data_IF_676408279543
#
_entry.id   IF_676408279543
#
_cell.length_a   1.000
_cell.length_b   1.000
_cell.length_c   1.000
_cell.angle_alpha   90.00
_cell.angle_beta   90.00
_cell.angle_gamma   90.00
#
_symmetry.space_group_name_H-M   'P 1'
#
loop_
_entity.id
_entity.type
_entity.pdbx_description
1 polymer ?
#
# COMPACT_ATOMS: atom_id res chain seq x y z
N UNK A 1 10.36 -6.53 69.19
CA UNK A 1 11.70 -6.89 70.39
C UNK A 1 11.87 -8.25 70.58
N UNK A 2 11.99 -9.40 69.66
CA UNK A 2 13.36 -10.21 68.79
C UNK A 2 12.95 -11.03 70.44
N UNK A 3 13.32 -12.58 69.62
CA UNK A 3 14.58 -12.58 68.62
C UNK A 3 14.21 -14.54 68.00
N UNK A 4 14.30 -14.59 67.32
CA UNK A 4 14.35 -15.83 66.41
C UNK A 4 15.36 -16.78 67.77
N UNK A 5 14.97 -18.63 66.79
CA UNK A 5 16.13 -19.54 66.73
C UNK A 5 14.85 -20.98 66.49
N UNK A 6 14.90 -21.39 65.29
CA UNK A 6 15.39 -22.43 63.94
C UNK A 6 15.80 -23.81 64.92
N UNK A 7 15.10 -25.23 64.41
CA UNK A 7 15.79 -25.74 63.21
C UNK A 7 14.63 -26.49 62.60
N UNK A 8 15.29 -27.07 60.94
CA UNK A 8 15.82 -27.94 60.75
C UNK A 8 15.39 -28.07 59.46
N UNK A 9 16.80 -28.00 58.45
CA UNK A 9 16.66 -28.17 56.86
C UNK A 9 16.06 -29.75 56.51
N UNK A 10 15.24 -30.01 55.30
CA UNK A 10 14.89 -30.69 54.52
C UNK A 10 15.17 -30.98 53.39
N UNK A 11 15.91 -31.54 52.36
CA UNK A 11 16.05 -31.08 51.18
C UNK A 11 14.75 -32.01 50.20
N UNK A 12 15.44 -32.08 48.94
CA UNK A 12 13.94 -32.12 48.18
C UNK A 12 13.55 -33.45 47.86
N UNK A 13 12.06 -33.59 48.08
CA UNK A 13 11.43 -35.10 46.84
C UNK A 13 10.08 -33.89 46.09
N UNK A 14 11.22 -34.15 44.96
CA UNK A 14 10.66 -33.63 43.64
C UNK A 14 9.47 -34.68 43.34
N UNK A 15 8.13 -34.63 43.76
CA UNK A 15 7.11 -35.68 42.93
C UNK A 15 6.69 -34.95 41.28
N UNK A 16 6.72 -36.01 40.63
CA UNK A 16 6.45 -35.75 39.17
C UNK A 16 5.07 -35.50 39.19
N UNK A 17 4.64 -34.22 38.81
CA UNK A 17 3.07 -34.05 38.42
C UNK A 17 3.28 -34.00 37.13
N UNK A 18 2.60 -34.92 36.28
CA UNK A 18 1.88 -34.80 35.03
C UNK A 18 1.35 -33.16 34.48
N UNK A 19 1.85 -32.77 33.50
CA UNK A 19 1.37 -31.30 33.28
C UNK A 19 0.87 -32.58 31.88
N UNK A 20 0.28 -32.68 31.47
CA UNK A 20 -0.72 -32.50 30.16
C UNK A 20 0.12 -31.64 29.23
N UNK A 21 0.53 -31.66 28.13
CA UNK A 21 1.38 -30.91 27.25
C UNK A 21 0.40 -30.59 26.38
N UNK A 22 -0.67 -30.46 25.83
CA UNK A 22 -2.03 -29.75 25.02
C UNK A 22 -0.86 -29.01 23.90
N UNK A 23 0.27 -29.59 23.49
CA UNK A 23 1.25 -29.60 22.05
C UNK A 23 -0.02 -28.94 21.21
N UNK A 24 -0.32 -27.48 20.75
CA UNK A 24 -1.19 -27.08 19.59
C UNK A 24 0.20 -27.34 18.52
N UNK A 25 0.00 -28.50 18.13
CA UNK A 25 0.41 -29.07 16.71
C UNK A 25 -0.63 -28.22 15.72
N UNK A 26 -0.33 -27.44 15.06
CA UNK A 26 -0.64 -27.09 13.53
C UNK A 26 -0.10 -25.73 13.14
N UNK A 27 1.11 -26.14 12.94
CA UNK A 27 1.91 -25.33 11.91
C UNK A 27 2.21 -26.86 10.88
N UNK A 28 0.96 -26.74 10.19
CA UNK A 28 1.44 -27.09 8.75
C UNK A 28 1.50 -26.36 7.54
N UNK A 29 2.75 -26.15 7.06
CA UNK A 29 3.05 -25.38 5.91
C UNK A 29 2.30 -26.31 4.98
N UNK A 30 1.22 -24.50 4.55
CA UNK A 30 0.24 -25.04 2.82
C UNK A 30 1.39 -24.24 2.06
N UNK A 31 2.15 -25.67 1.46
CA UNK A 31 2.88 -25.48 0.08
C UNK A 31 1.68 -25.87 -0.93
N UNK A 32 1.44 -24.88 -1.88
CA UNK A 32 0.72 -24.69 -2.97
C UNK A 32 -0.55 -25.79 -3.02
N UNK A 33 -1.78 -25.19 -2.42
CA UNK A 33 -2.60 -25.83 -3.57
C UNK A 33 -2.93 -25.22 -4.76
N UNK A 34 -2.38 -25.84 -5.78
CA UNK A 34 -2.90 -25.29 -7.51
C UNK A 34 -4.67 -25.08 -7.30
N UNK A 35 -5.18 -23.82 -7.60
CA UNK A 35 -6.07 -23.51 -7.66
C UNK A 35 -6.79 -23.68 -9.18
N UNK A 36 -6.57 -24.83 -9.86
CA UNK A 36 -7.30 -24.91 -11.26
C UNK A 36 -8.07 -25.83 -10.60
N UNK A 37 -9.17 -25.74 -10.47
CA UNK A 37 -10.62 -26.62 -11.03
C UNK A 37 -10.64 -26.18 -12.23
N UNK A 38 -10.17 -26.29 -13.00
CA UNK A 38 -10.79 -25.90 -14.48
C UNK A 38 -9.86 -26.82 -15.22
N UNK A 39 -8.81 -27.24 -14.74
CA UNK A 39 -7.84 -27.85 -15.77
C UNK A 39 -7.92 -29.29 -15.89
N UNK A 40 -8.99 -30.21 -16.28
CA UNK A 40 -8.87 -31.21 -16.33
C UNK A 40 -7.98 -32.39 -16.71
N UNK A 41 -7.08 -32.07 -17.54
CA UNK A 41 -6.06 -32.63 -17.81
C UNK A 41 -4.68 -32.87 -16.84
N UNK A 42 -4.09 -33.78 -16.20
CA UNK A 42 -2.91 -33.47 -15.85
C UNK A 42 -1.68 -32.99 -16.73
N UNK A 43 -0.91 -31.97 -16.05
CA UNK A 43 0.15 -31.45 -16.78
C UNK A 43 1.34 -32.45 -17.13
N UNK A 44 1.30 -32.40 -18.04
CA UNK A 44 2.58 -33.96 -18.88
C UNK A 44 3.93 -34.13 -19.57
N UNK A 45 3.75 -32.53 -19.84
CA UNK A 45 4.38 -31.85 -20.51
C UNK A 45 5.06 -30.99 -20.20
N UNK A 46 6.32 -30.53 -20.02
CA UNK A 46 7.16 -29.66 -19.47
C UNK A 46 8.38 -29.09 -20.83
N UNK A 47 8.60 -27.72 -20.10
CA UNK A 47 9.38 -27.20 -21.27
C UNK A 47 10.55 -25.94 -20.42
N UNK A 48 11.78 -26.27 -20.44
CA UNK A 48 12.62 -25.05 -19.22
C UNK A 48 13.66 -23.95 -20.48
N UNK A 49 13.38 -22.60 -20.56
CA UNK A 49 13.98 -22.22 -20.88
C UNK A 49 14.76 -21.29 -19.85
N UNK A 50 16.49 -21.09 -20.48
CA UNK A 50 17.03 -20.31 -19.54
C UNK A 50 17.77 -19.34 -19.96
N UNK A 51 17.22 -18.04 -19.92
CA UNK A 51 18.06 -16.76 -20.40
C UNK A 51 19.04 -16.16 -19.47
N UNK A 52 20.42 -16.58 -19.56
CA UNK A 52 21.36 -16.37 -19.10
C UNK A 52 21.96 -14.77 -19.04
N UNK A 53 23.08 -14.39 -18.17
CA UNK A 53 23.56 -13.09 -18.37
C UNK A 53 22.77 -12.05 -18.39
N UNK A 54 21.94 -11.52 -17.90
CA UNK A 54 20.68 -10.47 -17.92
C UNK A 54 21.90 -9.34 -16.85
N UNK A 55 22.25 -8.37 -17.16
CA UNK A 55 23.22 -7.61 -16.46
C UNK A 55 22.42 -6.53 -15.70
N UNK A 56 22.70 -6.43 -14.32
CA UNK A 56 21.90 -5.44 -13.30
C UNK A 56 23.34 -4.40 -13.07
N UNK A 57 23.22 -3.45 -13.57
CA UNK A 57 23.89 -1.97 -13.55
C UNK A 57 22.95 -1.06 -13.28
N UNK A 58 23.10 0.14 -13.02
CA UNK A 58 22.22 1.77 -12.78
C UNK A 58 21.96 2.13 -14.42
N UNK A 59 22.76 1.88 -15.84
CA UNK A 59 22.09 2.27 -16.90
C UNK A 59 21.39 1.43 -17.56
N UNK A 60 20.72 -0.05 -17.55
CA UNK A 60 20.19 -1.02 -17.86
C UNK A 60 18.77 -0.90 -17.14
N UNK A 61 18.02 -1.25 -18.44
CA UNK A 61 16.17 -1.71 -18.32
C UNK A 61 16.16 -3.32 -18.68
N UNK A 62 15.35 -3.84 -17.43
CA UNK A 62 14.76 -5.04 -17.66
C UNK A 62 13.59 -4.98 -17.83
N UNK A 63 12.56 -5.48 -19.06
CA UNK A 63 11.51 -5.52 -19.52
C UNK A 63 10.96 -6.78 -19.97
N UNK A 64 10.24 -7.38 -19.20
CA UNK A 64 9.34 -8.72 -18.98
C UNK A 64 8.75 -8.57 -19.29
N UNK A 65 7.77 -9.42 -20.66
CA UNK A 65 6.43 -9.15 -21.04
C UNK A 65 5.89 -10.60 -21.21
N UNK A 66 4.33 -10.82 -20.50
CA UNK A 66 3.67 -11.93 -21.03
C UNK A 66 2.32 -11.59 -21.89
N UNK A 67 2.52 -12.18 -22.94
CA UNK A 67 0.88 -11.77 -23.65
C UNK A 67 0.43 -13.12 -24.27
N UNK A 68 -1.06 -12.99 -24.06
CA UNK A 68 -1.83 -14.20 -24.60
C UNK A 68 -2.16 -13.69 -25.96
N UNK A 69 -1.57 -14.13 -27.30
CA UNK A 69 -1.61 -13.24 -28.52
C UNK A 69 -2.95 -13.94 -29.17
N UNK A 70 -3.75 -12.62 -29.03
CA UNK A 70 -4.88 -12.70 -30.08
C UNK A 70 -5.00 -12.61 -31.68
N UNK A 71 -5.11 -13.65 -32.13
CA UNK A 71 -5.39 -13.46 -33.88
C UNK A 71 -6.63 -13.40 -34.18
N UNK A 72 -6.96 -12.48 -34.96
CA UNK A 72 -8.57 -12.13 -35.38
C UNK A 72 -8.80 -13.38 -36.38
N UNK A 73 -7.82 -14.12 -37.17
CA UNK A 73 -8.57 -14.79 -38.40
C UNK A 73 -8.63 -16.59 -37.58
N UNK A 74 -8.55 -16.78 -36.56
CA UNK A 74 -8.08 -17.96 -35.88
C UNK A 74 -9.34 -18.89 -35.17
N UNK A 75 -9.83 -19.76 -35.58
CA UNK A 75 -10.91 -20.55 -35.04
C UNK A 75 -10.42 -21.78 -34.02
N UNK A 76 -10.69 -21.89 -33.01
CA UNK A 76 -10.53 -22.62 -31.57
C UNK A 76 -10.79 -22.45 -30.28
N UNK A 77 -10.53 -23.59 -29.50
CA UNK A 77 -10.75 -23.17 -28.17
C UNK A 77 -9.86 -22.61 -27.67
N UNK A 78 -10.37 -21.24 -26.95
CA UNK A 78 -9.83 -20.54 -25.45
C UNK A 78 -8.66 -21.19 -24.80
N UNK A 79 -7.57 -20.58 -24.75
CA UNK A 79 -6.75 -21.27 -23.30
C UNK A 79 -6.76 -20.79 -22.12
N UNK A 80 -6.69 -21.30 -21.70
CA UNK A 80 -6.68 -20.83 -19.48
C UNK A 80 -5.07 -20.94 -19.90
N UNK A 81 -4.33 -19.62 -19.77
CA UNK A 81 -2.89 -19.53 -19.23
C UNK A 81 -3.33 -19.29 -17.55
N UNK A 82 -2.48 -19.31 -16.54
CA UNK A 82 -1.91 -19.09 -15.68
C UNK A 82 -0.74 -19.56 -15.42
N UNK A 83 -0.71 -19.03 -13.91
CA UNK A 83 0.91 -19.10 -13.14
C UNK A 83 1.26 -18.32 -12.12
N UNK A 84 2.59 -17.81 -12.11
CA UNK A 84 3.50 -17.12 -11.60
C UNK A 84 4.54 -16.54 -12.12
N UNK A 85 4.34 -15.29 -11.55
CA UNK A 85 6.55 -14.46 -11.98
C UNK A 85 7.46 -14.39 -10.69
N UNK A 86 7.80 -15.12 -10.31
CA UNK A 86 8.67 -14.71 -9.20
C UNK A 86 9.78 -13.97 -9.10
N UNK A 87 10.30 -13.12 -8.47
CA UNK A 87 11.52 -12.19 -8.37
C UNK A 87 12.23 -12.61 -7.35
N UNK A 88 13.54 -13.31 -7.14
CA UNK A 88 14.27 -13.40 -6.04
C UNK A 88 15.61 -13.16 -6.44
N UNK A 89 15.87 -13.32 -4.99
CA UNK A 89 18.03 -13.13 -4.76
C UNK A 89 18.56 -14.51 -5.42
N UNK A 90 19.28 -14.34 -6.46
CA UNK A 90 20.62 -15.16 -6.68
C UNK A 90 21.15 -16.26 -5.96
N UNK A 91 21.39 -15.77 -4.69
CA UNK A 91 21.93 -15.78 -4.00
C UNK A 91 23.59 -15.80 -4.15
N UNK A 92 23.89 -15.80 -5.20
CA UNK A 92 24.89 -15.80 -6.03
C UNK A 92 25.71 -14.23 -5.57
N UNK A 93 26.74 -13.77 -5.98
CA UNK A 93 27.99 -12.58 -5.82
C UNK A 93 28.26 -11.79 -7.19
N UNK A 94 27.20 -12.76 -8.22
CA UNK A 94 27.85 -12.29 -9.80
C UNK A 94 26.92 -10.82 -10.31
N UNK A 95 27.55 -10.30 -11.11
CA UNK A 95 26.53 -8.88 -11.81
C UNK A 95 25.75 -9.42 -12.46
N UNK A 96 25.61 -10.74 -12.89
CA UNK A 96 24.59 -11.34 -14.06
C UNK A 96 23.57 -12.14 -13.10
N UNK A 97 22.25 -11.46 -13.51
CA UNK A 97 21.36 -12.35 -13.56
C UNK A 97 20.49 -13.20 -14.67
N UNK A 98 19.76 -14.52 -14.34
CA UNK A 98 19.15 -15.12 -15.04
C UNK A 98 17.69 -15.18 -15.33
N UNK A 99 16.56 -15.65 -15.77
CA UNK A 99 15.53 -15.63 -16.11
C UNK A 99 14.92 -16.71 -16.55
N UNK A 100 14.78 -18.01 -15.80
CA UNK A 100 13.92 -19.04 -16.02
C UNK A 100 12.55 -19.78 -16.36
N UNK A 101 12.11 -19.61 -17.18
CA UNK A 101 10.71 -19.99 -17.70
C UNK A 101 10.45 -21.46 -18.26
N UNK A 102 9.34 -21.73 -17.20
CA UNK A 102 8.85 -23.39 -16.91
C UNK A 102 7.77 -23.07 -17.81
N UNK A 103 7.44 -23.79 -19.10
CA UNK A 103 6.21 -24.03 -19.43
C UNK A 103 5.57 -25.48 -18.75
N UNK A 104 4.52 -25.97 -18.52
CA UNK A 104 3.58 -27.00 -18.45
C UNK A 104 2.39 -26.68 -19.04
N UNK A 105 2.43 -27.95 -19.30
CA UNK A 105 0.52 -28.34 -20.30
C UNK A 105 0.07 -29.88 -20.30
N UNK A 106 -1.33 -29.93 -20.81
CA UNK A 106 -1.52 -31.09 -20.83
C UNK A 106 -1.15 -31.33 -21.99
N UNK A 107 -0.46 -31.08 -23.39
CA UNK A 107 -0.52 -31.01 -23.88
C UNK A 107 1.14 -30.51 -24.65
N UNK A 108 1.76 -31.35 -25.48
CA UNK A 108 3.28 -31.34 -25.82
C UNK A 108 2.57 -30.10 -26.80
N UNK A 109 2.18 -29.83 -27.67
CA UNK A 109 1.87 -28.65 -28.97
C UNK A 109 2.01 -27.20 -28.41
N UNK A 110 0.80 -27.27 -27.39
CA UNK A 110 0.36 -26.01 -26.21
C UNK A 110 2.13 -25.34 -25.99
N UNK A 111 2.86 -26.28 -25.58
CA UNK A 111 4.29 -26.29 -25.19
C UNK A 111 4.95 -25.85 -26.09
N UNK A 112 5.21 -26.14 -27.16
CA UNK A 112 5.71 -25.91 -28.75
C UNK A 112 5.08 -24.78 -29.02
N UNK A 113 3.75 -24.04 -29.14
CA UNK A 113 3.58 -23.38 -29.72
C UNK A 113 3.79 -21.60 -28.58
N UNK A 114 4.03 -21.82 -27.59
CA UNK A 114 4.52 -20.47 -26.63
C UNK A 114 5.98 -20.63 -27.17
N UNK A 115 5.97 -18.95 -27.91
CA UNK A 115 7.32 -18.48 -28.38
C UNK A 115 7.51 -17.48 -27.58
N UNK A 116 9.28 -17.90 -27.27
CA UNK A 116 9.78 -17.23 -26.26
C UNK A 116 10.74 -16.23 -27.24
N UNK A 117 11.01 -14.94 -27.09
CA UNK A 117 11.89 -13.72 -27.62
C UNK A 117 12.66 -13.18 -26.54
N UNK A 118 14.13 -13.05 -26.96
CA UNK A 118 15.09 -12.34 -25.90
C UNK A 118 15.90 -11.75 -26.77
N UNK A 119 15.82 -10.11 -26.56
CA UNK A 119 16.72 -8.81 -27.46
C UNK A 119 16.63 -7.97 -26.31
N UNK A 120 17.78 -7.30 -26.00
CA UNK A 120 18.33 -6.24 -25.40
C UNK A 120 18.03 -6.07 -23.88
N UNK A 121 17.76 -7.33 -23.56
CA UNK A 121 17.05 -7.10 -21.77
C UNK A 121 15.61 -7.26 -21.96
N UNK A 122 14.84 -7.69 -23.29
CA UNK A 122 13.44 -7.77 -23.46
C UNK A 122 13.06 -9.09 -23.36
N UNK A 123 12.68 -9.56 -22.65
CA UNK A 123 12.13 -11.30 -22.53
C UNK A 123 10.44 -11.35 -23.14
N UNK A 124 10.43 -11.31 -24.16
CA UNK A 124 8.76 -11.59 -24.68
C UNK A 124 8.16 -13.13 -24.51
N UNK A 125 7.30 -13.19 -24.23
CA UNK A 125 6.57 -14.51 -23.97
C UNK A 125 4.91 -14.62 -24.48
N UNK A 126 5.16 -15.47 -25.36
CA UNK A 126 3.85 -14.97 -26.02
C UNK A 126 3.26 -16.22 -26.14
N UNK A 127 1.98 -16.75 -25.76
CA UNK A 127 1.24 -18.28 -25.99
C UNK A 127 0.05 -18.12 -26.44
N UNK A 128 -0.54 -18.83 -27.49
CA UNK A 128 -1.84 -18.49 -28.36
C UNK A 128 -2.84 -18.32 -27.49
N UNK A 129 -3.61 -17.36 -27.87
CA UNK A 129 -5.41 -17.26 -27.59
C UNK A 129 -6.11 -18.70 -27.48
N UNK A 130 -5.64 -19.38 -28.99
CA UNK A 130 -6.53 -20.61 -29.01
C UNK A 130 -5.59 -21.67 -29.83
N UNK A 131 -6.69 -22.83 -29.39
CA UNK A 131 -5.90 -23.91 -29.86
C UNK A 131 -7.23 -24.45 -30.94
N UNK A 132 -6.60 -24.65 -32.05
CA UNK A 132 -7.21 -25.07 -33.46
C UNK A 132 -7.46 -26.28 -33.83
N UNK A 133 -6.36 -26.71 -32.95
CA UNK A 133 -5.91 -28.49 -32.73
C UNK A 133 -6.65 -29.18 -31.63
N UNK A 134 -7.39 -28.61 -30.67
CA UNK A 134 -8.07 -28.72 -29.76
C UNK A 134 -9.56 -29.76 -29.72
N UNK A 135 -9.52 -30.55 -29.40
CA UNK A 135 -11.42 -31.16 -29.24
C UNK A 135 -11.99 -30.04 -28.62
N UNK A 136 -13.25 -29.98 -29.51
CA UNK A 136 -14.66 -29.19 -29.30
C UNK A 136 -14.99 -29.66 -27.94
N UNK A 137 -15.05 -31.25 -28.16
CA UNK A 137 -15.66 -31.36 -26.51
C UNK A 137 -14.87 -31.59 -25.26
N UNK A 138 -14.50 -31.22 -24.46
CA UNK A 138 -14.07 -31.85 -23.33
C UNK A 138 -13.48 -30.73 -22.54
N UNK A 139 -12.36 -30.78 -21.68
CA UNK A 139 -11.26 -30.18 -20.17
C UNK A 139 -10.82 -28.68 -21.69
N UNK A 140 -10.95 -27.58 -21.07
CA UNK A 140 -10.55 -26.31 -21.63
C UNK A 140 -8.92 -26.54 -21.66
N UNK A 141 -8.26 -25.84 -22.83
CA UNK A 141 -6.90 -26.28 -22.69
C UNK A 141 -5.94 -25.25 -22.17
N UNK A 142 -5.41 -25.81 -21.08
CA UNK A 142 -4.14 -25.04 -20.12
C UNK A 142 -2.80 -25.31 -20.01
N UNK A 143 -2.58 -24.00 -20.00
CA UNK A 143 -1.11 -23.95 -19.55
C UNK A 143 -0.59 -22.91 -18.62
N UNK A 144 0.64 -23.73 -17.72
CA UNK A 144 1.00 -23.24 -16.92
C UNK A 144 2.30 -22.33 -17.09
N UNK A 145 3.04 -21.38 -16.68
CA UNK A 145 3.84 -20.82 -16.73
C UNK A 145 4.23 -20.25 -15.40
N UNK A 146 5.68 -20.48 -15.00
CA UNK A 146 6.56 -20.05 -13.70
C UNK A 146 7.52 -19.57 -14.40
N UNK A 147 7.43 -18.44 -14.36
CA UNK A 147 8.90 -17.19 -14.60
C UNK A 147 9.21 -17.57 -13.00
N UNK A 148 11.03 -17.09 -13.35
CA UNK A 148 11.50 -17.22 -11.89
C UNK A 148 12.74 -16.11 -12.49
N UNK A 149 13.27 -14.84 -11.88
CA UNK A 149 13.66 -13.72 -12.15
C UNK A 149 14.84 -13.58 -11.29
N UNK A 150 15.82 -14.23 -11.11
CA UNK A 150 17.09 -14.34 -10.18
C UNK A 150 17.73 -13.04 -10.29
N UNK A 151 17.53 -12.21 -9.47
CA UNK A 151 18.49 -11.27 -9.43
C UNK A 151 19.98 -11.32 -8.52
N UNK A 152 21.05 -10.88 -8.98
CA UNK A 152 21.98 -11.35 -8.17
C UNK A 152 21.96 -9.90 -6.74
N UNK A 153 23.14 -10.59 -5.51
CA UNK A 153 23.01 -10.14 -4.39
C UNK A 153 23.63 -8.88 -4.92
N UNK A 154 23.16 -7.33 -4.13
CA UNK A 154 23.15 -6.12 -3.78
C UNK A 154 23.33 -5.34 -5.30
N UNK A 155 22.48 -6.23 -6.22
CA UNK A 155 22.19 -5.45 -7.80
C UNK A 155 21.58 -3.95 -7.24
N UNK A 156 22.40 -3.00 -8.85
CA UNK A 156 20.98 -2.30 -9.08
C UNK A 156 20.31 -2.07 -10.59
N UNK A 157 19.33 -1.65 -11.04
CA UNK A 157 18.88 -1.54 -11.94
C UNK A 157 18.31 -0.01 -12.45
N UNK A 158 18.36 0.21 -13.36
CA UNK A 158 17.32 1.61 -13.83
C UNK A 158 16.02 1.49 -13.78
N UNK A 159 15.60 0.89 -14.37
CA UNK A 159 14.13 0.32 -14.72
C UNK A 159 13.84 -1.08 -15.26
N UNK A 160 12.65 -1.59 -13.80
CA UNK A 160 12.43 -2.32 -14.22
C UNK A 160 11.07 -2.99 -14.49
N UNK A 161 10.26 -3.19 -15.24
CA UNK A 161 9.16 -3.34 -16.01
C UNK A 161 8.79 -4.75 -16.27
N UNK A 162 7.46 -5.14 -15.51
CA UNK A 162 6.83 -6.13 -15.51
C UNK A 162 5.56 -6.15 -16.22
N UNK A 163 5.17 -6.81 -17.46
CA UNK A 163 3.71 -6.73 -17.63
C UNK A 163 3.73 -8.30 -17.93
N UNK A 164 1.76 -8.75 -17.50
CA UNK A 164 1.74 -10.36 -17.60
C UNK A 164 0.08 -9.97 -17.82
N UNK A 165 -0.22 -11.06 -18.63
CA UNK A 165 -2.06 -10.70 -18.53
C UNK A 165 -2.39 -11.50 -17.56
N UNK A 166 -1.87 -13.17 -17.06
CA UNK A 166 -2.35 -14.05 -16.41
C UNK A 166 -1.89 -14.18 -15.41
N UNK A 167 -0.62 -14.24 -14.70
CA UNK A 167 -0.21 -14.49 -13.99
C UNK A 167 0.22 -13.41 -12.26
N UNK A 168 0.19 -14.33 -11.19
CA UNK A 168 0.42 -13.60 -9.86
C UNK A 168 2.00 -12.99 -10.25
N UNK A 169 1.98 -12.13 -9.71
CA UNK A 169 3.71 -11.89 -9.87
C UNK A 169 3.97 -11.16 -8.20
N UNK A 170 4.84 -12.07 -7.60
CA UNK A 170 5.71 -12.16 -6.63
C UNK A 170 6.99 -11.02 -6.26
N UNK A 171 6.98 -10.64 -5.45
CA UNK A 171 8.66 -10.22 -4.86
C UNK A 171 8.66 -11.15 -3.27
N UNK A 172 10.25 -11.72 -3.73
CA UNK A 172 10.47 -12.67 -2.89
C UNK A 172 11.31 -12.06 -1.70
N UNK A 173 11.08 -12.78 -0.31
CA UNK A 173 12.00 -12.18 1.10
C UNK A 173 13.22 -12.26 0.97
N UNK A 174 13.82 -11.48 1.27
CA UNK A 174 15.01 -11.16 1.17
C UNK A 174 15.93 -10.82 -0.28
N UNK A 175 14.85 -10.34 -1.21
CA UNK A 175 15.54 -9.39 -2.38
C UNK A 175 16.14 -8.19 -2.49
N UNK A 176 17.59 -8.52 -2.43
CA UNK A 176 18.69 -7.52 -2.56
C UNK A 176 18.68 -6.70 -4.18
N UNK A 177 17.82 -5.36 -4.29
CA UNK A 177 18.11 -5.53 -5.24
C UNK A 177 17.47 -3.88 -5.56
N UNK A 178 18.60 -2.53 -5.69
CA UNK A 178 18.35 -1.17 -5.72
C UNK A 178 17.65 -1.21 -7.59
N UNK A 179 16.28 -0.55 -7.04
CA UNK A 179 15.84 0.24 -8.46
C UNK A 179 16.44 1.46 -8.21
N UNK A 180 16.69 2.20 -9.48
CA UNK A 180 17.13 3.75 -9.68
C UNK A 180 16.02 4.57 -9.67
N UNK A 181 15.11 4.98 -10.54
CA UNK A 181 14.40 5.80 -11.29
C UNK A 181 12.93 4.74 -11.10
N UNK A 182 12.33 3.47 -11.65
CA UNK A 182 10.97 3.29 -11.73
C UNK A 182 10.84 1.98 -12.16
N UNK A 183 9.59 1.72 -10.86
CA UNK A 183 9.87 0.23 -11.41
C UNK A 183 7.97 -0.04 -11.54
N UNK A 184 7.62 -0.70 -12.53
CA UNK A 184 6.28 -1.26 -13.13
C UNK A 184 5.97 -2.42 -12.74
N UNK A 185 4.92 -2.83 -12.17
CA UNK A 185 4.66 -4.28 -12.34
C UNK A 185 2.83 -4.27 -12.94
N UNK A 186 2.61 -4.84 -13.77
CA UNK A 186 1.50 -4.78 -14.53
C UNK A 186 0.82 -6.26 -14.70
N UNK A 187 -0.12 -6.42 -14.52
CA UNK A 187 -1.13 -7.95 -14.71
C UNK A 187 -2.18 -7.83 -14.93
N UNK A 188 -3.09 -8.02 -15.79
CA UNK A 188 -4.10 -8.02 -16.61
C UNK A 188 -5.19 -9.29 -14.96
N UNK A 189 -4.88 -10.12 -15.00
CA UNK A 189 -5.18 -11.40 -14.06
C UNK A 189 -4.33 -11.76 -13.34
N UNK A 190 -4.30 -11.73 -12.27
CA UNK A 190 -3.22 -12.50 -11.08
C UNK A 190 -2.98 -11.08 -9.87
N UNK A 191 -2.79 -11.60 -8.52
CA UNK A 191 -2.34 -10.68 -7.05
C UNK A 191 -1.23 -10.56 -7.53
N UNK A 192 -0.80 -9.35 -6.88
CA UNK A 192 0.99 -8.95 -7.08
C UNK A 192 1.52 -8.71 -5.26
N UNK A 193 2.22 -9.66 -4.78
CA UNK A 193 2.76 -9.39 -3.55
C UNK A 193 3.82 -9.23 -3.51
N UNK A 194 4.41 -7.68 -2.38
CA UNK A 194 5.59 -7.57 -1.86
C UNK A 194 5.45 -8.09 -0.28
N UNK A 195 6.93 -8.23 -0.08
CA UNK A 195 7.24 -8.95 1.32
C UNK A 195 6.84 -7.59 2.20
N UNK A 196 6.14 -7.42 3.48
CA UNK A 196 5.57 -6.94 4.38
C UNK A 196 7.70 -5.85 4.91
N UNK A 197 7.18 -4.67 4.95
CA UNK A 197 8.52 -3.71 6.12
C UNK A 197 8.32 -4.54 7.22
N UNK A 198 7.72 -4.42 7.98
CA UNK A 198 7.67 -4.60 9.72
C UNK A 198 8.25 -6.09 9.81
N UNK A 199 8.74 -7.12 9.38
CA UNK A 199 8.78 -8.64 9.91
C UNK A 199 9.89 -8.91 10.19
N UNK A 200 11.19 -8.05 10.23
CA UNK A 200 12.48 -8.60 10.57
C UNK A 200 12.87 -6.99 11.95
N UNK A 201 13.11 -7.73 12.89
CA UNK A 201 14.05 -7.09 13.82
C UNK A 201 15.64 -6.71 13.60
N UNK A 202 16.12 -7.60 12.58
CA UNK A 202 16.91 -7.97 11.47
C UNK A 202 16.82 -6.50 10.71
N UNK A 203 17.41 -5.29 9.99
CA UNK A 203 17.49 -4.44 8.86
C UNK A 203 16.95 -5.31 8.02
N UNK A 204 16.22 -4.18 7.52
CA UNK A 204 15.02 -4.85 6.50
C UNK A 204 15.91 -4.55 5.17
N UNK A 205 16.11 -5.83 4.45
CA UNK A 205 17.19 -6.91 3.53
C UNK A 205 16.23 -6.47 2.42
N UNK A 206 15.30 -5.40 2.41
CA UNK A 206 14.30 -5.84 0.65
C UNK A 206 14.67 -3.81 0.38
N UNK A 207 15.47 -3.95 -0.38
CA UNK A 207 16.30 -2.34 -1.06
C UNK A 207 15.48 -2.29 -2.11
N UNK A 208 14.06 -2.70 -2.57
CA UNK A 208 13.74 -1.74 -3.97
C UNK A 208 13.59 -0.47 -4.14
N UNK A 209 13.15 0.42 -3.13
CA UNK A 209 13.48 1.75 -2.92
C UNK A 209 13.34 2.71 -4.69
N UNK A 210 12.67 2.06 -5.49
CA UNK A 210 12.39 3.30 -6.64
C UNK A 210 11.83 4.66 -6.48
N UNK A 211 12.07 5.30 -7.59
CA UNK A 211 11.57 7.24 -7.02
C UNK A 211 10.49 6.95 -7.44
N UNK A 212 9.87 5.88 -8.47
CA UNK A 212 8.47 5.86 -9.17
C UNK A 212 8.20 4.45 -9.49
N UNK A 213 7.38 4.01 -8.19
CA UNK A 213 6.45 2.60 -8.44
C UNK A 213 5.36 2.48 -8.58
N UNK A 214 4.98 1.51 -9.64
CA UNK A 214 3.75 1.30 -10.73
C UNK A 214 3.19 0.17 -10.38
N UNK A 215 2.14 0.27 -9.69
CA UNK A 215 1.41 -0.99 -9.56
C UNK A 215 -0.04 -1.35 -9.69
N UNK A 216 -0.14 -2.31 -10.47
CA UNK A 216 -1.35 -2.16 -11.68
C UNK A 216 -2.02 -3.98 -11.72
N UNK A 217 -3.17 -3.93 -11.41
CA UNK A 217 -4.14 -5.44 -11.58
C UNK A 217 -5.15 -4.89 -12.18
N UNK A 218 -5.41 -5.86 -13.22
CA UNK A 218 -7.10 -5.51 -13.38
C UNK A 218 -8.20 -6.56 -12.52
N UNK A 219 -7.55 -7.80 -12.37
CA UNK A 219 -8.23 -8.28 -11.53
C UNK A 219 -7.29 -9.32 -10.76
N UNK A 220 -7.85 -8.71 -9.47
CA UNK A 220 -6.41 -9.06 -8.44
C UNK A 220 -6.54 -8.76 -7.49
N UNK A 221 -5.79 -9.22 -5.83
CA UNK A 221 -5.47 -8.50 -5.04
C UNK A 221 -3.81 -7.82 -4.95
N UNK A 222 -3.77 -6.32 -4.47
CA UNK A 222 -2.42 -6.43 -4.22
C UNK A 222 -1.97 -5.63 -2.86
N UNK A 223 -0.90 -6.87 -2.21
CA UNK A 223 -0.79 -6.70 -0.96
C UNK A 223 0.73 -6.74 -0.42
N UNK A 224 1.47 -6.18 0.05
CA UNK A 224 2.43 -5.87 0.71
C UNK A 224 3.37 -4.70 1.09
N UNK A 225 4.93 -4.61 1.30
CA UNK A 225 5.48 -3.27 1.77
C UNK A 225 5.87 -2.72 0.68
N UNK A 226 5.59 -1.57 0.68
CA UNK A 226 6.17 -0.22 -0.20
C UNK A 226 6.78 0.69 0.25
N UNK A 227 7.66 1.00 0.16
CA UNK A 227 8.26 2.61 0.28
C UNK A 227 7.68 3.58 -0.82
N UNK A 228 7.34 4.72 -0.22
CA UNK A 228 7.14 5.92 -0.75
C UNK A 228 7.90 7.00 -0.55
N UNK A 229 9.01 7.04 -2.48
CA UNK A 229 9.75 7.95 -2.64
C UNK A 229 8.54 9.08 -3.34
N UNK A 230 9.01 9.59 -4.65
CA UNK A 230 8.67 10.38 -5.21
C UNK A 230 7.24 10.54 -5.73
N UNK A 231 7.04 8.85 -5.96
CA UNK A 231 5.73 8.41 -6.83
C UNK A 231 5.18 7.03 -6.39
N UNK A 232 4.28 6.97 -5.62
CA UNK A 232 3.62 5.28 -5.53
C UNK A 232 2.58 5.62 -5.97
N UNK A 233 2.05 4.62 -7.17
CA UNK A 233 0.62 4.52 -7.95
C UNK A 233 0.56 2.85 -7.87
N UNK A 234 -0.89 3.02 -7.03
CA UNK A 234 -1.51 1.16 -6.69
C UNK A 234 -2.74 1.38 -7.23
N UNK A 235 -3.34 0.55 -9.00
CA UNK A 235 -4.07 0.40 -9.07
C UNK A 235 -5.23 -0.90 -9.36
N UNK A 236 -6.36 -1.08 -8.72
CA UNK A 236 -6.77 -2.41 -8.96
C UNK A 236 -8.56 -1.99 -9.85
N UNK A 237 -8.23 -2.84 -10.84
CA UNK A 237 -10.27 -2.84 -11.42
C UNK A 237 -11.12 -3.74 -9.93
N UNK A 238 -10.63 -4.90 -10.17
CA UNK A 238 -10.96 -5.78 -9.08
C UNK A 238 -10.36 -6.74 -7.70
N UNK A 239 -10.39 -6.18 -6.73
CA UNK A 239 -9.09 -6.64 -5.93
C UNK A 239 -9.22 -5.63 -4.65
N UNK A 240 -8.96 -6.47 -3.57
CA UNK A 240 -8.49 -5.12 -2.41
C UNK A 240 -7.04 -5.11 -2.28
N UNK A 241 -6.50 -3.92 -1.98
CA UNK A 241 -5.18 -3.05 -1.80
C UNK A 241 -5.05 -3.15 -0.25
N UNK A 242 -3.80 -3.89 -0.22
CA UNK A 242 -3.71 -3.91 1.68
C UNK A 242 -2.09 -3.84 1.52
N UNK A 243 -1.96 -2.90 2.16
CA UNK A 243 -0.44 -2.05 2.48
C UNK A 243 0.61 -1.91 3.49
N UNK A 244 1.57 -2.01 3.54
CA UNK A 244 2.29 -1.29 4.48
C UNK A 244 3.34 0.03 3.83
N UNK A 245 2.94 1.08 4.07
CA UNK A 245 3.76 2.33 3.67
C UNK A 245 4.75 2.40 4.48
N UNK A 246 6.38 2.52 4.08
CA UNK A 246 7.33 3.18 3.88
C UNK A 246 7.15 4.43 3.73
N UNK A 247 7.54 5.35 4.50
CA UNK A 247 8.22 6.62 3.93
C UNK A 247 9.72 6.91 4.13
N UNK A 248 10.04 7.33 2.77
CA UNK A 248 11.42 7.53 2.41
C UNK A 248 11.80 9.31 2.36
N UNK A 249 13.02 9.34 2.73
CA UNK A 249 13.23 10.74 2.45
C UNK A 249 14.16 11.19 1.22
N UNK A 250 13.76 12.40 0.65
CA UNK A 250 13.74 13.00 -0.89
C UNK A 250 15.20 12.75 -0.98
N UNK A 251 15.32 12.08 -2.57
CA UNK A 251 15.97 12.52 -3.08
C UNK A 251 16.89 13.70 -3.62
N UNK A 252 18.22 14.00 -2.91
CA UNK A 252 18.97 15.32 -2.84
C UNK A 252 18.79 15.60 -4.90
N UNK A 253 18.87 15.17 -5.79
CA UNK A 253 18.49 15.47 -6.90
C UNK A 253 16.49 15.53 -7.41
N UNK A 254 16.31 15.32 -6.86
CA UNK A 254 14.68 15.54 -7.19
C UNK A 254 13.69 15.92 -5.76
N UNK A 255 13.66 17.48 -6.17
CA UNK A 255 13.10 18.11 -4.98
C UNK A 255 11.11 18.03 -5.15
N UNK A 256 10.59 16.70 -5.58
CA UNK A 256 9.46 16.40 -5.51
C UNK A 256 8.36 15.73 -4.59
N UNK A 257 7.04 16.03 -4.68
CA UNK A 257 6.50 15.98 -3.50
C UNK A 257 6.31 13.78 -4.07
N UNK A 258 6.08 13.49 -1.88
CA UNK A 258 5.96 12.38 -1.62
C UNK A 258 4.44 11.83 -2.00
N UNK A 259 4.31 11.74 -3.59
CA UNK A 259 2.69 11.26 -3.66
C UNK A 259 2.12 10.01 -3.73
N UNK A 260 0.96 9.79 -3.12
CA UNK A 260 0.41 8.26 -3.04
C UNK A 260 -1.00 8.28 -3.80
N UNK A 261 -0.84 7.37 -4.28
CA UNK A 261 -2.36 7.70 -5.26
C UNK A 261 -2.50 6.04 -5.27
N UNK A 262 -3.60 5.66 -4.81
CA UNK A 262 -4.37 4.10 -4.57
C UNK A 262 -5.95 4.19 -5.13
N UNK A 263 -6.07 3.27 -6.00
CA UNK A 263 -7.35 2.98 -6.77
C UNK A 263 -8.16 1.64 -6.72
N UNK A 264 -9.20 1.69 -6.40
CA UNK A 264 -9.92 0.19 -6.69
C UNK A 264 -11.13 0.42 -7.27
N UNK A 265 -11.84 0.09 -8.36
CA UNK A 265 -12.91 0.11 -8.87
C UNK A 265 -13.59 -0.58 -7.48
N UNK A 266 -13.29 -2.25 -7.27
CA UNK A 266 -13.86 -3.18 -6.57
C UNK A 266 -13.33 -3.91 -5.39
N UNK A 267 -13.12 -3.03 -4.08
CA UNK A 267 -12.24 -4.11 -3.01
C UNK A 267 -12.05 -2.43 -2.05
N UNK A 268 -11.45 -3.32 -0.93
CA UNK A 268 -10.94 -2.30 0.28
C UNK A 268 -9.99 -2.13 0.31
N UNK A 269 -9.22 -0.59 0.26
CA UNK A 269 -8.33 0.08 0.42
C UNK A 269 -7.81 0.00 2.25
N UNK A 270 -6.70 -1.19 2.27
CA UNK A 270 -6.18 -0.52 4.00
C UNK A 270 -4.82 0.17 3.72
N UNK A 271 -4.20 0.75 4.28
CA UNK A 271 -3.33 1.55 4.52
C UNK A 271 -2.52 1.71 5.81
N UNK A 272 -1.47 1.20 6.37
CA UNK A 272 -0.70 1.22 7.45
C UNK A 272 0.63 1.76 7.17
N UNK A 273 0.86 2.86 8.21
CA UNK A 273 2.26 3.45 8.12
C UNK A 273 2.82 2.79 9.54
N UNK A 274 3.23 1.89 9.99
CA UNK A 274 3.62 0.54 11.13
C UNK A 274 4.65 1.88 11.69
N UNK A 275 5.70 2.76 10.85
CA UNK A 275 6.87 3.12 11.86
C UNK A 275 6.18 4.30 12.25
N UNK A 276 5.36 4.93 12.16
CA UNK A 276 4.46 6.19 12.25
C UNK A 276 3.63 6.46 13.54
N UNK A 277 2.75 5.36 13.29
CA UNK A 277 1.76 4.93 13.94
C UNK A 277 1.74 4.18 15.11
N UNK A 278 2.68 3.12 14.83
CA UNK A 278 2.23 1.73 15.69
C UNK A 278 3.66 1.19 16.57
N UNK A 279 4.83 1.78 16.26
CA UNK A 279 6.30 1.95 16.77
C UNK A 279 6.42 2.33 18.13
N UNK A 280 6.25 1.74 19.44
CA UNK A 280 6.72 2.46 20.89
C UNK A 280 8.25 2.30 20.80
N UNK A 281 8.33 3.75 20.92
CA UNK A 281 9.80 4.07 21.83
C UNK A 281 10.43 3.33 22.53
N UNK A 282 11.39 2.57 22.51
CA UNK A 282 12.41 2.06 23.60
C UNK A 282 13.22 3.62 24.01
N UNK A 283 13.44 3.69 25.16
CA UNK A 283 14.09 4.43 26.14
C UNK A 283 15.22 5.68 25.70
N UNK A 284 15.49 5.50 24.05
CA UNK A 284 16.78 6.36 23.58
C UNK A 284 15.98 7.41 22.19
N UNK A 285 15.70 8.39 22.69
CA UNK A 285 14.92 9.54 22.15
C UNK A 285 15.31 9.32 20.56
N UNK A 286 14.08 10.01 19.48
CA UNK A 286 14.51 9.83 18.34
C UNK A 286 13.98 9.01 17.45
N UNK A 287 13.12 9.01 16.90
CA UNK A 287 12.69 8.03 15.44
C UNK A 287 11.70 7.99 14.88
N UNK A 288 10.31 7.95 15.24
CA UNK A 288 8.81 8.93 14.70
C UNK A 288 8.88 9.68 13.92
N UNK A 289 9.24 10.42 13.38
CA UNK A 289 9.12 11.51 12.35
C UNK A 289 9.11 11.09 11.05
N UNK A 290 8.29 11.03 10.37
CA UNK A 290 7.91 10.92 8.94
C UNK A 290 9.35 12.38 8.03
N UNK A 291 9.85 11.73 7.33
CA UNK A 291 10.77 12.43 6.61
C UNK A 291 10.11 13.87 6.35
N UNK A 292 11.13 15.49 6.23
CA UNK A 292 10.30 16.41 5.63
C UNK A 292 10.09 16.44 3.97
N UNK A 293 9.00 16.09 3.84
CA UNK A 293 8.28 16.40 2.09
C UNK A 293 6.81 16.69 2.17
N UNK A 294 6.86 17.43 0.91
CA UNK A 294 5.35 17.41 0.54
C UNK A 294 4.75 15.88 0.23
N UNK A 295 4.32 15.44 1.65
CA UNK A 295 3.04 14.20 1.41
C UNK A 295 1.53 14.63 0.96
N UNK A 296 1.41 14.20 -0.67
CA UNK A 296 -0.03 14.65 -1.14
C UNK A 296 -0.24 13.01 -1.57
N UNK A 297 -1.52 12.49 -1.07
CA UNK A 297 -2.63 11.21 -0.56
C UNK A 297 -3.58 11.69 -1.45
N UNK A 298 -3.74 10.60 -1.92
CA UNK A 298 -5.07 10.37 -3.10
C UNK A 298 -5.75 8.94 -3.44
N UNK A 299 -6.84 8.51 -2.69
CA UNK A 299 -7.88 7.58 -2.33
C UNK A 299 -8.76 7.67 -3.12
N UNK A 300 -9.21 6.35 -4.02
CA UNK A 300 -10.60 6.23 -4.64
C UNK A 300 -10.55 4.75 -4.53
N UNK A 301 -11.90 4.45 -4.30
CA UNK A 301 -12.79 3.30 -4.58
C UNK A 301 -14.09 3.50 -5.31
N UNK A 302 -14.46 2.54 -6.16
CA UNK A 302 -16.23 2.87 -6.43
C UNK A 302 -17.01 1.95 -5.31
N UNK A 303 -16.78 0.86 -5.30
CA UNK A 303 -17.02 0.28 -4.05
C UNK A 303 -15.98 -0.94 -3.38
N UNK A 304 -16.49 -0.43 -1.92
CA UNK A 304 -15.27 -1.21 -0.53
C UNK A 304 -15.01 0.24 0.22
N UNK A 305 -14.48 -0.58 1.72
CA UNK A 305 -13.98 -0.17 3.14
C UNK A 305 -12.40 0.92 2.22
N UNK A 306 -12.22 2.30 2.58
CA UNK A 306 -11.16 2.55 2.71
C UNK A 306 -10.80 2.69 4.33
N UNK A 307 -9.48 2.20 4.98
CA UNK A 307 -8.96 2.32 6.02
C UNK A 307 -7.61 2.94 5.75
N UNK A 308 -6.91 4.35 6.24
CA UNK A 308 -6.59 4.55 5.99
C UNK A 308 -5.11 5.36 7.27
N UNK A 309 -3.94 4.72 7.57
CA UNK A 309 -2.52 5.52 8.54
C UNK A 309 -2.07 6.17 7.56
N UNK A 310 -1.87 7.45 7.24
CA UNK A 310 -1.33 8.19 6.39
C UNK A 310 -0.64 9.35 7.24
N UNK A 311 0.22 9.88 6.81
CA UNK A 311 0.62 11.50 6.64
C UNK A 311 0.78 12.39 5.77
N UNK A 312 -0.02 13.34 5.65
CA UNK A 312 -0.45 14.59 5.24
C UNK A 312 0.46 15.96 5.11
N UNK A 313 0.71 16.60 4.00
CA UNK A 313 1.16 17.61 3.81
C UNK A 313 0.45 18.53 3.38
N UNK A 314 0.51 19.25 1.61
CA UNK A 314 -0.26 19.94 0.95
C UNK A 314 -1.47 19.16 0.89
N UNK A 315 -1.70 18.04 0.56
CA UNK A 315 -3.39 17.58 -0.10
C UNK A 315 -3.40 15.93 0.57
N UNK A 316 -4.60 15.65 0.91
CA UNK A 316 -5.27 14.71 0.70
C UNK A 316 -6.83 14.39 0.34
N UNK A 317 -6.98 13.60 -0.75
CA UNK A 317 -8.19 13.44 -1.60
C UNK A 317 -8.38 11.96 -0.70
N UNK A 318 -9.62 11.87 -0.62
CA UNK A 318 -10.65 10.33 -0.06
C UNK A 318 -11.46 10.62 -1.56
N UNK A 319 -11.95 9.53 -2.19
CA UNK A 319 -13.35 9.32 -2.85
C UNK A 319 -13.96 8.21 -2.77
N UNK A 320 -15.29 7.93 -2.33
CA UNK A 320 -15.60 6.37 -2.45
C UNK A 320 -17.13 7.00 -2.98
N UNK A 321 -17.96 6.36 -4.11
CA UNK A 321 -18.93 5.77 -4.41
C UNK A 321 -19.53 5.14 -2.97
N UNK A 322 -19.58 4.03 -2.66
CA UNK A 322 -19.97 2.94 -1.71
C UNK A 322 -19.29 2.46 -0.93
N UNK A 323 -18.99 2.72 0.58
CA UNK A 323 -18.44 1.74 1.48
C UNK A 323 -18.06 3.03 2.32
N UNK A 324 -17.51 2.58 3.79
CA UNK A 324 -17.22 2.80 4.99
C UNK A 324 -15.91 3.59 4.40
N UNK A 325 -15.41 5.04 5.52
CA UNK A 325 -14.19 5.72 5.20
C UNK A 325 -13.99 5.69 7.14
N UNK A 326 -12.53 5.28 6.95
CA UNK A 326 -11.94 5.77 8.51
C UNK A 326 -10.37 6.10 8.46
N UNK A 327 -9.87 7.35 8.67
CA UNK A 327 -9.13 7.81 8.13
C UNK A 327 -8.17 8.27 9.78
N UNK A 328 -7.35 7.87 9.75
CA UNK A 328 -6.03 8.54 10.90
C UNK A 328 -4.87 9.45 10.19
N UNK A 329 -5.23 10.66 10.37
CA UNK A 329 -4.18 11.58 9.28
C UNK A 329 -2.92 12.13 10.08
N UNK A 330 -2.01 11.79 10.20
CA UNK A 330 -0.85 12.91 10.90
C UNK A 330 -0.10 14.04 9.89
N UNK A 331 -0.84 15.23 9.89
CA UNK A 331 -0.81 16.32 9.76
C UNK A 331 0.80 17.18 9.42
N UNK A 332 1.65 17.11 8.20
CA UNK A 332 2.84 17.56 8.69
C UNK A 332 2.68 19.05 7.84
N UNK A 333 2.79 20.29 8.01
CA UNK A 333 2.75 21.22 7.30
C UNK A 333 3.72 21.88 6.61
N UNK A 334 3.19 21.84 5.35
CA UNK A 334 4.95 21.88 4.56
C UNK A 334 5.15 22.82 3.57
N UNK A 335 5.60 24.20 3.52
CA UNK A 335 5.48 25.49 3.25
C UNK A 335 6.52 25.32 1.82
N UNK A 336 6.06 24.53 1.01
CA UNK A 336 7.24 25.25 -0.51
C UNK A 336 6.10 25.65 -1.35
N UNK A 337 6.68 26.84 -1.68
CA UNK A 337 6.18 27.86 -2.61
C UNK A 337 4.09 28.11 -2.82
N UNK A 338 3.67 27.29 -1.30
CA UNK A 338 2.16 27.67 -1.32
C UNK A 338 2.01 28.41 -0.48
N UNK A 339 0.79 28.92 0.36
CA UNK A 339 -0.02 29.61 1.11
C UNK A 339 0.70 28.22 2.62
N UNK A 340 0.91 27.38 2.51
CA UNK A 340 1.36 26.91 3.47
C UNK A 340 0.24 26.08 4.43
N UNK A 341 -0.93 26.05 3.57
CA UNK A 341 -2.03 25.50 4.03
C UNK A 341 -2.03 23.96 3.46
N UNK A 342 -2.44 22.90 4.48
CA UNK A 342 -3.14 21.64 4.81
C UNK A 342 -4.38 21.44 3.85
N UNK A 343 -4.92 20.76 2.97
CA UNK A 343 -6.01 20.46 2.66
C UNK A 343 -6.15 19.15 2.72
N UNK A 344 -7.11 18.54 3.48
CA UNK A 344 -8.01 17.47 2.94
C UNK A 344 -9.65 17.15 2.70
N UNK A 345 -9.42 16.23 1.52
CA UNK A 345 -11.17 16.43 1.44
C UNK A 345 -11.78 15.27 1.43
N UNK A 346 -12.89 15.06 1.60
CA UNK A 346 -13.50 13.54 1.61
C UNK A 346 -14.83 13.67 1.08
N UNK A 347 -15.30 13.00 -0.38
CA UNK A 347 -15.94 12.93 -1.10
C UNK A 347 -17.05 11.29 -0.86
N UNK A 348 -17.55 11.07 -0.10
CA UNK A 348 -18.58 9.65 -0.14
C UNK A 348 -19.82 9.61 -0.18
N UNK A 349 -20.17 8.91 -1.53
CA UNK A 349 -21.67 9.23 -1.85
C UNK A 349 -22.72 8.34 -0.21
N UNK A 350 -22.19 6.64 -0.63
CA UNK A 350 -22.63 6.37 0.40
C UNK A 350 -22.00 5.68 1.76
N UNK A 351 -22.21 6.07 2.36
CA UNK A 351 -21.37 4.96 3.45
C UNK A 351 -20.83 5.94 4.89
N UNK A 352 -20.60 6.23 6.01
CA UNK A 352 -20.19 6.16 7.29
C UNK A 352 -18.65 7.20 7.09
N UNK A 353 -18.27 7.86 7.08
CA UNK A 353 -17.14 9.08 6.97
C UNK A 353 -16.82 9.17 8.60
N UNK A 354 -15.80 8.35 8.99
CA UNK A 354 -14.96 8.93 10.17
C UNK A 354 -13.62 9.06 10.08
N UNK A 355 -13.32 10.24 10.66
CA UNK A 355 -12.04 11.15 10.28
C UNK A 355 -11.21 11.28 11.85
N UNK A 356 -9.72 10.95 12.22
CA UNK A 356 -9.02 11.46 13.43
C UNK A 356 -8.04 12.14 12.78
N UNK A 357 -7.96 13.58 13.11
CA UNK A 357 -6.97 14.18 12.38
C UNK A 357 -6.03 14.02 14.04
N UNK A 358 -4.81 13.69 13.63
CA UNK A 358 -4.01 13.77 15.14
C UNK A 358 -3.28 14.77 14.87
N UNK A 359 -2.35 14.93 16.64
CA UNK A 359 -1.71 15.94 16.67
C UNK A 359 -0.34 15.81 16.16
N UNK A 360 0.37 16.70 15.22
CA UNK A 360 1.60 16.81 14.64
C UNK A 360 2.80 16.94 16.21
N UNK A 361 3.33 15.96 16.79
CA UNK A 361 4.38 16.96 17.25
C UNK A 361 5.83 17.11 16.42
N UNK A 362 6.26 18.15 15.75
CA UNK A 362 6.95 18.51 15.06
C UNK A 362 7.43 19.84 15.52
N UNK A 363 8.64 19.45 16.06
CA UNK A 363 9.04 20.15 17.40
C UNK A 363 10.92 20.23 16.68
N UNK A 364 11.19 20.47 15.68
CA UNK A 364 12.16 20.85 15.10
C UNK A 364 12.16 21.93 14.26
N UNK A 365 13.44 22.59 13.77
CA UNK A 365 14.20 23.48 13.00
C UNK A 365 13.56 22.64 11.40
N UNK A 366 13.59 23.50 10.60
CA UNK A 366 13.53 22.95 9.24
C UNK A 366 14.72 22.07 8.71
N UNK A 367 15.10 20.93 9.30
CA UNK A 367 15.79 20.53 8.91
C UNK A 367 16.30 20.15 7.49
N UNK A 368 17.25 21.07 6.70
CA UNK A 368 18.18 21.24 6.11
C UNK A 368 18.76 19.83 5.86
N UNK A 369 18.34 18.56 5.35
CA UNK A 369 18.96 18.03 4.66
C UNK A 369 19.43 18.61 3.51
N UNK A 370 20.92 18.48 2.78
CA UNK A 370 21.60 19.08 1.50
C UNK A 370 20.67 19.07 0.58
N UNK A 371 19.62 18.81 0.11
CA UNK A 371 18.77 19.27 -1.13
C UNK A 371 17.91 20.31 -0.49
N UNK A 372 17.67 21.28 0.49
CA UNK A 372 17.45 22.34 1.44
C UNK A 372 18.17 23.69 0.99
N UNK A 373 19.37 23.50 -0.01
CA UNK A 373 20.26 24.19 -0.14
C UNK A 373 19.77 24.75 -1.72
N UNK A 374 18.93 23.29 -2.49
CA UNK A 374 18.39 23.82 -4.06
C UNK A 374 17.11 24.77 -3.98
N UNK A 375 16.56 24.51 -2.66
CA UNK A 375 15.27 24.89 -2.92
C UNK A 375 14.62 25.61 -1.70
N UNK A 376 14.14 26.87 -1.23
CA UNK A 376 14.10 27.86 -0.11
C UNK A 376 12.84 26.80 0.22
N UNK A 377 12.98 26.20 0.94
CA UNK A 377 11.98 25.02 1.79
C UNK A 377 12.13 25.21 3.20
N UNK A 378 11.39 26.04 4.13
CA UNK A 378 10.97 25.64 5.15
C UNK A 378 9.77 25.27 5.82
N UNK A 379 10.19 24.15 6.42
CA UNK A 379 9.28 23.84 7.43
C UNK A 379 8.74 24.53 8.80
N UNK A 380 7.13 24.76 8.64
CA UNK A 380 6.68 25.71 9.56
C UNK A 380 6.96 25.33 11.23
N UNK A 381 7.50 26.17 12.07
CA UNK A 381 7.45 24.81 13.27
C UNK A 381 6.22 24.95 13.61
N UNK A 382 5.63 23.82 14.36
CA UNK A 382 4.36 23.42 14.79
C UNK A 382 4.39 23.50 16.15
N UNK A 383 5.55 23.87 16.45
CA UNK A 383 5.77 23.90 17.87
C UNK A 383 4.76 25.18 18.92
N UNK A 384 4.36 26.11 17.88
CA UNK A 384 3.97 27.02 18.09
C UNK A 384 2.64 27.75 17.45
N UNK A 385 2.16 26.86 16.72
CA UNK A 385 1.17 26.99 15.67
C UNK A 385 0.01 26.10 15.79
N UNK A 386 0.23 25.28 16.05
CA UNK A 386 -1.03 23.71 16.26
C UNK A 386 -1.19 23.62 14.60
N UNK A 387 -2.45 22.96 14.27
CA UNK A 387 -2.52 22.74 12.93
C UNK A 387 -3.29 24.28 12.32
N UNK A 388 -2.66 25.22 12.65
CA UNK A 388 -2.83 26.56 11.36
C UNK A 388 -2.96 26.08 9.94
N UNK A 389 -3.86 26.56 9.17
CA UNK A 389 -3.63 26.57 8.04
C UNK A 389 -4.41 25.23 7.47
N UNK A 390 -4.61 24.35 8.38
CA UNK A 390 -5.43 23.56 7.97
C UNK A 390 -6.99 23.55 7.82
N UNK A 391 -7.37 23.16 6.54
CA UNK A 391 -8.30 23.42 5.95
C UNK A 391 -9.10 21.61 5.18
N UNK A 392 -10.55 21.13 5.75
CA UNK A 392 -10.73 20.09 5.74
C UNK A 392 -12.05 20.47 5.08
N UNK A 393 -12.30 19.21 4.39
CA UNK A 393 -14.14 19.52 3.43
C UNK A 393 -14.64 18.06 3.55
N UNK A 394 -15.47 17.66 4.14
CA UNK A 394 -16.07 16.37 3.99
C UNK A 394 -17.86 16.41 3.30
N UNK A 395 -17.65 15.68 2.23
CA UNK A 395 -19.06 15.50 1.93
C UNK A 395 -19.96 14.43 1.61
N UNK A 396 -20.90 14.16 2.14
CA UNK A 396 -21.90 12.97 1.43
C UNK A 396 -22.94 13.00 1.39
N UNK A 397 -23.63 12.12 0.15
CA UNK A 397 -25.09 12.07 -0.02
C UNK A 397 -25.74 11.19 1.04
N UNK A 398 -24.89 10.21 1.19
CA UNK A 398 -26.07 9.25 2.50
C UNK A 398 -25.22 8.69 3.29
N UNK A 399 -25.34 9.02 4.89
CA UNK A 399 -24.32 9.00 5.93
C UNK A 399 -23.49 9.60 7.14
N UNK A 400 -23.25 9.15 8.04
CA UNK A 400 -22.91 9.72 9.21
C UNK A 400 -21.30 10.67 9.02
N UNK A 401 -20.85 11.69 8.99
CA UNK A 401 -19.53 12.03 9.20
C UNK A 401 -19.58 12.79 10.24
N UNK A 402 -18.08 12.19 11.21
CA UNK A 402 -17.61 11.82 12.26
C UNK A 402 -16.10 12.35 12.40
N UNK A 403 -15.61 13.84 12.53
CA UNK A 403 -14.03 14.41 12.32
C UNK A 403 -14.04 14.95 13.66
N UNK A 404 -12.50 14.22 14.51
CA UNK A 404 -11.97 14.04 15.39
C UNK A 404 -10.89 15.15 14.95
N UNK A 405 -10.70 16.30 15.65
CA UNK A 405 -9.74 17.12 15.55
C UNK A 405 -8.72 17.57 16.98
N UNK A 406 -7.62 17.82 17.00
CA UNK A 406 -7.15 17.50 18.50
C UNK A 406 -7.08 18.82 19.11
N UNK A 407 -6.89 18.95 20.17
CA UNK A 407 -7.20 20.28 21.75
C UNK A 407 -6.07 21.29 21.21
N UNK A 408 -5.07 21.15 20.16
CA UNK A 408 -4.28 22.80 19.48
C UNK A 408 -5.28 23.24 18.50
N UNK A 409 -5.95 22.64 17.51
CA UNK A 409 -6.70 23.26 16.98
C UNK A 409 -7.57 24.22 17.13
N UNK A 410 -7.63 24.78 16.28
CA UNK A 410 -8.24 26.21 15.92
C UNK A 410 -8.62 27.10 15.06
N UNK A 411 -9.56 27.16 14.59
CA UNK A 411 -10.57 27.23 13.53
C UNK A 411 -11.81 27.72 13.24
N UNK A 412 -12.78 27.63 12.37
CA UNK A 412 -13.80 27.85 11.79
C UNK A 412 -14.42 26.44 11.68
N UNK A 413 -15.39 25.85 12.04
CA UNK A 413 -16.70 24.61 11.63
C UNK A 413 -17.84 25.62 10.95
N UNK A 414 -17.98 25.09 9.96
CA UNK A 414 -19.19 24.82 8.91
C UNK A 414 -19.82 23.77 8.84
N UNK A 415 -21.20 23.57 9.44
CA UNK A 415 -21.77 22.26 8.87
C UNK A 415 -23.05 22.44 8.25
N UNK A 416 -23.72 21.84 7.33
CA UNK A 416 -25.11 21.72 6.89
C UNK A 416 -25.16 20.36 6.70
N UNK A 417 -27.04 20.03 7.02
CA UNK A 417 -27.55 18.53 6.29
C UNK A 417 -28.92 18.56 6.60
N UNK A 418 -29.39 18.24 5.08
CA UNK A 418 -30.77 18.66 4.77
C UNK A 418 -31.63 16.94 6.09
N UNK A 419 -31.19 16.63 6.36
CA UNK A 419 -31.84 15.53 7.45
C UNK A 419 -30.71 14.89 8.58
N UNK A 420 -30.82 14.78 10.38
CA UNK A 420 -29.93 14.20 10.95
C UNK A 420 -29.49 15.39 11.38
N UNK A 421 -29.00 15.21 12.43
CA UNK A 421 -28.77 16.06 13.48
C UNK A 421 -26.76 16.77 13.43
N UNK A 422 -26.83 18.19 13.56
CA UNK A 422 -25.19 18.59 13.57
C UNK A 422 -25.10 18.97 15.41
N UNK A 423 -23.95 18.25 15.60
CA UNK A 423 -23.37 18.14 16.55
C UNK A 423 -21.79 18.96 16.97
N UNK A 424 -21.50 19.79 18.04
CA UNK A 424 -20.22 19.65 18.01
C UNK A 424 -19.84 20.17 19.32
N UNK A 425 -18.74 19.46 19.77
CA UNK A 425 -18.46 18.97 21.05
C UNK A 425 -16.98 19.69 21.60
N UNK A 426 -16.53 20.09 22.18
CA UNK A 426 -14.93 20.42 22.93
C UNK A 426 -15.06 21.72 23.43
N UNK A 427 -13.86 21.67 24.29
CA UNK A 427 -13.91 23.18 25.35
C UNK A 427 -13.35 24.47 24.36
N UNK A 428 -14.29 25.54 24.38
CA UNK A 428 -13.99 26.88 23.80
C UNK A 428 -14.69 26.72 22.41
N UNK A 429 -15.63 26.34 22.23
CA UNK A 429 -16.11 26.54 20.49
C UNK A 429 -16.87 27.32 21.06
N UNK A 430 -17.55 28.37 20.20
CA UNK A 430 -18.64 29.52 20.15
C UNK A 430 -19.45 28.89 19.13
N UNK A 431 -20.43 28.61 18.99
CA UNK A 431 -21.50 28.69 18.62
C UNK A 431 -21.93 29.79 17.94
N UNK A 432 -21.68 30.28 16.69
CA UNK A 432 -22.04 31.67 15.81
C UNK A 432 -23.73 31.60 15.61
N UNK A 433 -23.99 30.61 14.98
CA UNK A 433 -24.89 30.35 14.50
C UNK A 433 -25.32 29.04 14.77
N UNK A 434 -26.65 28.98 14.44
CA UNK A 434 -27.58 27.36 14.20
C UNK A 434 -28.94 27.94 13.48
N UNK A 435 -29.36 27.19 12.81
CA UNK A 435 -30.80 27.16 12.25
C UNK A 435 -31.23 25.72 12.25
N UNK A 436 -32.18 25.28 12.99
CA UNK A 436 -33.19 24.37 13.21
C UNK A 436 -34.26 24.12 11.50
N UNK A 437 -34.56 24.94 10.87
CA UNK A 437 -34.53 24.99 9.80
C UNK A 437 -34.22 23.74 8.84
N UNK A 438 -34.79 23.87 7.32
CA UNK A 438 -34.72 22.59 6.37
C UNK A 438 -33.62 23.43 5.29
N UNK A 439 -32.67 23.72 4.95
CA UNK A 439 -31.27 22.56 5.52
C UNK A 439 -30.83 22.97 6.82
N UNK A 440 -30.98 21.86 7.88
CA UNK A 440 -29.76 22.36 9.58
C UNK A 440 -28.52 22.88 9.15
N UNK A 441 -28.37 23.52 9.98
CA UNK A 441 -27.19 24.34 9.61
C UNK A 441 -26.66 24.67 11.17
N UNK A 442 -25.06 24.79 10.79
CA UNK A 442 -24.09 25.23 12.26
C UNK A 442 -22.85 25.88 11.67
N UNK A 443 -22.59 27.47 12.54
CA UNK A 443 -21.49 27.83 12.14
C UNK A 443 -20.67 28.31 13.26
N UNK A 444 -19.98 27.74 13.73
CA UNK A 444 -18.89 28.02 15.76
C UNK A 444 -17.79 28.66 14.78
N UNK A 445 -16.97 28.87 16.01
CA UNK A 445 -15.31 29.35 15.83
C UNK A 445 -14.53 29.17 17.23
N UNK A 446 -13.87 28.18 17.00
CA UNK A 446 -12.75 28.45 18.46
C UNK A 446 -11.12 28.93 17.67
N UNK A 447 -10.86 30.08 18.68
CA UNK A 447 -9.49 30.86 18.43
C UNK A 447 -9.22 31.56 16.87
N UNK A 448 -8.56 31.72 16.48
CA UNK A 448 -8.26 32.15 14.54
C UNK A 448 -9.18 31.14 14.10
N UNK A 449 -9.35 32.21 12.76
CA UNK A 449 -10.00 31.79 11.78
C UNK A 449 -8.58 31.34 10.34
N UNK A 450 -7.75 30.94 10.92
CA UNK A 450 -6.78 30.29 10.06
C UNK A 450 -7.28 28.97 9.78
N UNK A 451 -8.08 27.98 10.15
CA UNK A 451 -7.99 26.63 9.85
C UNK A 451 -9.63 26.80 9.43
N UNK A 452 -10.21 25.60 8.96
CA UNK A 452 -11.58 25.30 9.09
C UNK A 452 -11.78 23.97 8.45
N UNK A 453 -12.70 23.48 9.14
CA UNK A 453 -13.76 22.24 8.92
C UNK A 453 -15.11 22.36 8.55
N UNK A 454 -15.10 22.09 7.06
CA UNK A 454 -16.88 22.10 6.48
C UNK A 454 -17.27 20.52 6.67
N UNK A 455 -18.57 20.24 7.04
CA UNK A 455 -19.17 19.12 6.81
C UNK A 455 -20.25 19.24 5.94
N UNK A 456 -20.45 18.43 5.12
CA UNK A 456 -22.16 18.46 4.30
C UNK A 456 -22.33 17.00 3.99
N UNK A 457 -23.77 16.96 4.60
CA UNK A 457 -24.35 15.01 4.11
C UNK A 457 -26.02 16.11 3.33
N UNK A 458 -26.38 15.49 2.62
CA UNK A 458 -27.99 15.00 2.54
C UNK A 458 -28.60 14.99 3.61
N UNK A 459 -28.22 13.27 3.73
CA UNK A 459 -29.06 12.37 4.66
C UNK A 459 -27.94 11.50 5.63
N UNK A 460 -27.86 12.02 6.69
CA UNK A 460 -26.47 11.92 8.15
C UNK A 460 -26.72 13.16 9.03
N UNK A 461 -26.02 12.49 10.46
CA UNK A 461 -25.55 13.30 11.17
C UNK A 461 -24.57 13.92 10.93
N UNK A 462 -23.57 15.07 11.47
CA UNK A 462 -22.71 15.72 11.68
C UNK A 462 -22.20 15.76 12.67
N UNK A 463 -21.02 15.24 12.97
CA UNK A 463 -20.28 15.04 14.11
C UNK A 463 -19.04 16.19 14.12
N UNK A 464 -18.75 16.72 14.92
CA UNK A 464 -17.22 17.68 15.48
C UNK A 464 -16.75 17.11 16.88
N UNK A 465 -15.72 16.67 16.91
CA UNK A 465 -15.00 17.12 18.23
C UNK A 465 -13.97 17.38 18.45
N UNK A 466 -13.75 18.22 18.94
CA UNK A 466 -12.29 18.87 19.51
C UNK A 466 -12.29 18.43 20.63
N UNK A 467 -10.51 17.48 20.69
CA UNK A 467 -10.71 16.88 21.84
C UNK A 467 -9.39 15.91 21.37
N UNK A 468 -8.72 15.45 22.72
CA UNK A 468 -8.05 14.09 22.40
C UNK A 468 -8.70 12.99 22.28
N UNK A 469 -8.99 12.36 21.04
CA UNK A 469 -9.74 10.88 20.60
C UNK A 469 -9.80 9.65 21.69
#
# INVERSE_FOLDING_TARGET
MDVEHVPIEQGPIRVEGNRDERLSTNDIHFVGRDACGKCLRPLRFDSMMTIPNIIFDSENTLRIEQRVHKSDQQCGRQLHVFGRLDICSSGESSNRGRVEIKIASGDEKLTAATKIHFDDHFVDISTPFLADWWDKIGPKPCVKLIITVYVPCDSQIDILEVKVDSLDVSVIEGLKLKVADRMSITTFSGNVRVPSLSRTGRTSDIRLNPREMLVQTYSGAIEGGFSLHDLLKIKSGSGSVIIELGLASADPASATSAKLSVETDFGNIRIMTPLIFYFRQSRKGYKNRPPSRDYVVDLETTSGKIEADVVVASRATIRSRAGDVLLRLVPVPFSARGNGKTTVVTDVDYGKTRIFLLESIYNGAPCANNASLTTDLEAINTSKSGLAGLHSAHRSISGDIKVDVPNRWSGELIADTHTGDITAYGKNITIMRSSQGEPRMMEGLRGSRDSSVRMKSLWGSLELFVGQP
#
